data_IF_356644745655
#
_entry.id   IF_356644745655
#
_cell.length_a   1.000
_cell.length_b   1.000
_cell.length_c   1.000
_cell.angle_alpha   90.00
_cell.angle_beta   90.00
_cell.angle_gamma   90.00
#
_symmetry.space_group_name_H-M   'P 1'
#
loop_
_entity.id
_entity.type
_entity.pdbx_description
1 polymer ?
#
# COMPACT_ATOMS: atom_id res chain seq x y z
N UNK A 1 57.11 -31.64 -46.26
CA UNK A 1 56.07 -30.56 -46.30
C UNK A 1 54.79 -30.57 -44.86
N UNK A 2 54.67 -29.27 -44.51
CA UNK A 2 53.98 -29.12 -43.11
C UNK A 2 52.83 -30.04 -42.50
N UNK A 3 53.12 -30.41 -41.49
CA UNK A 3 51.86 -30.55 -40.75
C UNK A 3 51.65 -29.60 -39.22
N UNK A 4 50.35 -29.39 -39.58
CA UNK A 4 49.26 -28.06 -38.84
C UNK A 4 49.12 -28.16 -37.25
N UNK A 5 49.81 -27.26 -36.56
CA UNK A 5 49.70 -27.40 -35.21
C UNK A 5 48.50 -26.62 -34.54
N UNK A 6 47.79 -27.62 -34.51
CA UNK A 6 46.14 -26.86 -33.61
C UNK A 6 46.85 -26.79 -32.04
N UNK A 7 46.49 -25.52 -31.55
CA UNK A 7 47.01 -25.01 -29.93
C UNK A 7 45.26 -25.59 -29.52
N UNK A 8 45.70 -26.62 -28.75
CA UNK A 8 44.32 -26.19 -27.50
C UNK A 8 43.91 -25.16 -27.27
N UNK A 9 43.36 -24.60 -27.03
CA UNK A 9 42.75 -23.89 -26.05
C UNK A 9 42.14 -24.59 -25.07
N UNK A 10 42.83 -24.05 -23.40
CA UNK A 10 42.96 -24.57 -22.62
C UNK A 10 41.57 -25.07 -21.91
N UNK A 11 41.26 -25.71 -20.68
CA UNK A 11 39.82 -26.48 -20.15
C UNK A 11 39.84 -25.61 -19.45
N UNK A 12 40.32 -24.06 -18.94
CA UNK A 12 40.45 -22.97 -17.73
C UNK A 12 39.62 -22.47 -18.52
N UNK A 13 39.47 -22.09 -19.46
CA UNK A 13 38.14 -21.32 -20.12
C UNK A 13 36.61 -21.19 -20.24
N UNK A 14 36.57 -22.26 -19.41
CA UNK A 14 34.61 -22.70 -19.03
C UNK A 14 34.32 -22.26 -17.89
N UNK A 15 35.24 -21.23 -17.32
CA UNK A 15 34.82 -20.72 -15.47
C UNK A 15 34.19 -19.13 -15.65
N UNK A 16 33.84 -18.68 -17.10
CA UNK A 16 33.09 -17.72 -16.67
C UNK A 16 31.79 -17.76 -17.34
N UNK A 17 30.97 -18.48 -16.26
CA UNK A 17 29.91 -18.27 -15.80
C UNK A 17 29.20 -18.35 -14.69
N UNK A 18 29.81 -17.87 -13.76
CA UNK A 18 29.51 -17.57 -12.02
C UNK A 18 28.61 -16.58 -11.94
N UNK A 19 27.68 -16.27 -12.47
CA UNK A 19 26.25 -15.26 -12.01
C UNK A 19 26.41 -15.20 -10.70
N UNK A 20 27.28 -14.76 -10.19
CA UNK A 20 27.29 -14.41 -8.55
C UNK A 20 26.07 -13.09 -8.25
N UNK A 21 25.14 -13.34 -8.78
CA UNK A 21 23.99 -12.21 -8.24
C UNK A 21 23.70 -12.01 -6.90
N UNK A 22 24.93 -11.57 -6.20
CA UNK A 22 24.36 -11.62 -4.50
C UNK A 22 23.37 -10.54 -4.37
N UNK A 23 21.95 -11.03 -4.83
CA UNK A 23 21.03 -10.85 -5.12
C UNK A 23 20.13 -10.32 -3.17
N UNK A 24 21.55 -10.42 -2.24
CA UNK A 24 21.57 -9.86 -1.30
C UNK A 24 21.43 -8.64 -1.12
N UNK A 25 22.13 -7.82 -1.57
CA UNK A 25 22.44 -6.22 -1.97
C UNK A 25 21.40 -5.61 -1.57
N UNK A 26 20.20 -6.18 -2.68
CA UNK A 26 18.66 -5.46 -2.37
C UNK A 26 17.50 -6.42 -1.32
N UNK A 27 18.50 -7.06 -0.20
CA UNK A 27 17.45 -7.28 1.12
C UNK A 27 17.33 -5.93 1.51
N UNK A 28 15.56 -5.78 1.21
CA UNK A 28 15.04 -4.47 1.95
C UNK A 28 15.27 -4.07 3.54
N UNK A 29 15.81 -5.24 4.25
CA UNK A 29 16.53 -5.07 5.91
C UNK A 29 18.24 -4.29 5.63
N UNK A 30 18.39 -3.73 4.83
CA UNK A 30 19.95 -3.51 4.84
C UNK A 30 19.24 -1.26 4.70
N UNK A 31 17.96 -1.20 4.36
CA UNK A 31 18.02 0.16 4.15
C UNK A 31 18.34 1.51 5.29
N UNK A 32 18.71 0.89 6.28
CA UNK A 32 19.35 1.91 7.81
C UNK A 32 20.59 2.18 7.22
N UNK A 33 21.62 1.71 6.18
CA UNK A 33 22.88 1.71 5.92
C UNK A 33 22.84 3.33 4.63
N UNK A 34 21.70 3.53 3.98
CA UNK A 34 21.65 4.48 2.48
C UNK A 34 21.55 6.02 3.43
N UNK A 35 22.56 6.55 3.18
CA UNK A 35 22.22 7.64 3.89
C UNK A 35 21.49 8.95 2.79
N UNK A 36 20.00 9.12 3.66
CA UNK A 36 19.69 10.27 2.81
C UNK A 36 18.08 9.42 2.70
N UNK A 37 18.20 8.41 2.51
CA UNK A 37 16.35 7.74 2.91
C UNK A 37 15.77 8.08 3.46
N UNK A 38 14.47 8.42 3.75
CA UNK A 38 13.98 8.64 5.24
C UNK A 38 12.38 7.33 4.69
N UNK A 39 11.99 6.60 6.29
CA UNK A 39 10.99 6.20 6.29
C UNK A 39 10.14 6.53 5.64
N UNK A 40 8.89 5.92 4.50
CA UNK A 40 7.76 5.84 4.11
C UNK A 40 6.89 5.97 4.70
N UNK A 41 6.28 7.04 5.01
CA UNK A 41 5.15 7.68 6.03
C UNK A 41 4.04 8.15 5.14
N UNK A 42 2.47 7.13 4.96
CA UNK A 42 1.75 7.60 4.56
C UNK A 42 1.27 8.95 4.74
N UNK A 43 1.15 9.51 6.11
CA UNK A 43 0.57 10.38 6.40
C UNK A 43 0.85 11.75 5.92
N UNK A 44 2.26 11.76 5.90
CA UNK A 44 2.37 12.99 5.45
C UNK A 44 1.97 13.06 3.75
N UNK A 45 1.72 12.37 3.09
CA UNK A 45 0.82 12.26 1.95
C UNK A 45 -0.60 12.73 2.19
N UNK A 46 -1.32 12.96 3.08
CA UNK A 46 -3.04 12.52 3.38
C UNK A 46 -3.35 14.39 3.68
N UNK A 47 -2.62 15.25 2.54
CA UNK A 47 -3.15 16.49 2.93
C UNK A 47 -4.10 17.35 2.41
N UNK A 48 -4.81 16.21 1.22
CA UNK A 48 -5.77 17.01 0.65
C UNK A 48 -6.96 16.00 0.81
N UNK A 49 -8.23 16.47 0.64
CA UNK A 49 -9.86 15.43 0.50
C UNK A 49 -9.64 14.33 -0.55
N UNK A 50 -8.98 14.72 -1.44
CA UNK A 50 -9.01 14.02 -2.98
C UNK A 50 -8.34 12.86 -2.39
N UNK A 51 -6.70 13.20 -1.73
CA UNK A 51 -5.65 12.49 -1.72
C UNK A 51 -6.18 10.96 -0.38
N UNK A 52 -6.52 12.05 0.23
CA UNK A 52 -7.63 10.68 1.91
C UNK A 52 -8.80 10.37 0.98
N UNK A 53 -9.70 10.48 0.39
CA UNK A 53 -10.46 9.65 -0.54
C UNK A 53 -10.08 8.61 -1.34
N UNK A 54 -9.20 8.88 -2.67
CA UNK A 54 -8.24 7.93 -3.06
C UNK A 54 -7.88 6.84 -1.98
N UNK A 55 -7.11 7.10 -1.33
CA UNK A 55 -6.38 6.30 0.06
C UNK A 55 -7.41 5.17 0.36
N UNK A 56 -8.53 6.06 1.01
CA UNK A 56 -9.29 5.08 1.33
C UNK A 56 -10.27 4.18 0.25
N UNK A 57 -10.53 4.60 -0.92
CA UNK A 57 -11.10 3.83 -1.91
C UNK A 57 -10.32 2.88 -2.15
N UNK A 58 -8.78 2.59 -2.36
CA UNK A 58 -8.11 1.75 -2.90
C UNK A 58 -8.12 0.49 -1.71
N UNK A 59 -8.02 1.51 -0.21
CA UNK A 59 -7.99 0.33 0.83
C UNK A 59 -9.41 -0.74 0.99
N UNK A 60 -10.81 0.38 0.48
CA UNK A 60 -12.28 -0.42 0.06
C UNK A 60 -12.19 -1.69 -0.95
N UNK A 61 -11.64 -1.43 -2.11
CA UNK A 61 -11.29 -2.52 -2.87
C UNK A 61 -10.37 -3.23 -2.66
N UNK A 62 -9.54 -3.28 -1.67
CA UNK A 62 -8.34 -4.70 -1.15
C UNK A 62 -9.90 -6.02 -0.35
N UNK A 63 -10.67 -5.14 0.29
CA UNK A 63 -11.64 -6.12 1.01
C UNK A 63 -11.08 -6.05 2.16
N UNK A 64 -9.77 -5.66 2.80
CA UNK A 64 -9.46 -6.25 4.19
C UNK A 64 -9.85 -5.16 5.14
N UNK A 65 -10.83 -5.63 6.00
CA UNK A 65 -11.29 -4.90 7.19
C UNK A 65 -10.11 -4.26 8.38
N UNK A 66 -8.81 -4.81 8.33
CA UNK A 66 -8.08 -4.34 9.35
C UNK A 66 -7.13 -3.56 8.54
N UNK A 67 -7.07 -3.47 7.20
CA UNK A 67 -6.50 -2.38 6.68
C UNK A 67 -7.33 -1.00 6.24
N UNK A 68 -8.93 -1.11 6.20
CA UNK A 68 -9.47 -0.16 6.63
C UNK A 68 -9.66 0.43 7.79
N UNK A 69 -9.34 -0.14 9.16
CA UNK A 69 -9.27 0.14 10.00
C UNK A 69 -7.74 1.45 10.49
N UNK A 70 -6.55 0.64 9.90
CA UNK A 70 -5.15 1.10 9.71
C UNK A 70 -5.43 2.64 9.24
N UNK A 71 -6.22 2.43 7.76
CA UNK A 71 -6.21 3.69 6.82
C UNK A 71 -7.22 5.00 7.44
N UNK A 72 -7.54 4.03 8.03
CA UNK A 72 -8.53 5.60 8.59
C UNK A 72 -7.70 6.19 10.27
N UNK A 73 -7.22 5.26 10.56
CA UNK A 73 -6.25 6.22 11.54
C UNK A 73 -5.01 6.58 10.96
N UNK A 74 -4.48 6.44 10.54
CA UNK A 74 -3.34 7.08 9.01
C UNK A 74 -4.03 8.68 8.79
N UNK A 75 -5.53 8.36 8.27
CA UNK A 75 -6.35 9.66 8.14
C UNK A 75 -6.42 11.02 9.33
N UNK A 76 -6.66 10.09 10.59
CA UNK A 76 -6.88 10.44 12.03
C UNK A 76 -5.50 11.60 12.21
N UNK A 77 -4.27 10.78 12.21
CA UNK A 77 -3.09 11.23 12.44
C UNK A 77 -2.89 12.29 11.21
N UNK A 78 -2.88 12.44 10.40
CA UNK A 78 -2.97 13.38 9.59
C UNK A 78 -3.62 14.67 9.70
N UNK A 79 -4.83 14.67 9.96
CA UNK A 79 -6.18 15.63 10.31
C UNK A 79 -6.17 15.97 12.00
N UNK A 80 -6.02 15.06 12.49
CA UNK A 80 -5.97 15.45 13.92
C UNK A 80 -7.48 14.60 14.48
N UNK A 81 -7.21 13.56 16.07
CA UNK A 81 -8.71 12.98 16.42
C UNK A 81 -9.95 13.96 17.10
N UNK A 82 -9.05 14.83 17.38
CA UNK A 82 -10.45 15.85 17.70
C UNK A 82 -11.66 16.60 17.15
N UNK A 83 -10.32 17.17 16.28
CA UNK A 83 -11.63 17.60 15.01
C UNK A 83 -12.44 16.89 14.18
N UNK A 84 -11.82 15.13 14.28
CA UNK A 84 -12.89 14.54 13.53
C UNK A 84 -13.89 13.73 14.53
N UNK A 85 -13.56 13.64 15.56
CA UNK A 85 -14.74 12.91 16.67
C UNK A 85 -15.88 14.15 16.76
N UNK A 86 -15.68 15.67 16.94
CA UNK A 86 -16.46 16.42 16.92
C UNK A 86 -17.61 16.64 15.09
N UNK A 87 -15.99 16.44 14.56
CA UNK A 87 -17.15 16.17 12.72
C UNK A 87 -17.97 15.10 12.87
N UNK A 88 -17.82 14.03 13.24
CA UNK A 88 -18.41 12.27 13.48
C UNK A 88 -19.37 12.55 14.68
N UNK A 89 -19.57 13.28 14.91
CA UNK A 89 -20.86 12.89 15.92
C UNK A 89 -19.87 12.12 17.43
N UNK A 90 -18.57 11.74 17.20
CA UNK A 90 -18.13 10.41 18.54
C UNK A 90 -17.51 11.25 19.57
N UNK A 91 -17.53 10.42 20.82
CA UNK A 91 -16.70 11.13 21.82
C UNK A 91 -14.82 10.90 20.90
N UNK A 92 -14.14 11.25 21.80
CA UNK A 92 -12.89 10.54 21.53
C UNK A 92 -12.51 9.23 21.57
N UNK A 93 -13.28 8.79 22.77
CA UNK A 93 -12.90 7.48 23.68
C UNK A 93 -14.15 6.57 22.35
N UNK A 94 -14.85 6.80 22.21
CA UNK A 94 -15.38 6.03 21.27
C UNK A 94 -14.45 6.04 19.91
N UNK A 95 -14.06 6.88 18.80
CA UNK A 95 -13.46 6.88 18.01
C UNK A 95 -11.62 6.10 18.29
N UNK A 96 -11.11 6.24 19.37
CA UNK A 96 -9.87 5.12 19.70
C UNK A 96 -10.54 3.42 20.13
N UNK A 97 -12.05 3.27 20.21
CA UNK A 97 -12.53 2.05 20.68
C UNK A 97 -12.67 1.48 18.78
N UNK A 98 -13.24 2.48 18.21
CA UNK A 98 -13.96 1.69 17.34
C UNK A 98 -12.74 1.62 16.09
N UNK A 99 -11.35 1.91 16.54
CA UNK A 99 -10.37 1.91 15.72
C UNK A 99 -9.26 1.08 16.41
N UNK A 100 -9.72 0.13 17.80
CA UNK A 100 -8.74 -0.54 18.31
C UNK A 100 -8.58 -1.98 17.72
N UNK A 101 -7.31 -2.89 18.00
CA UNK A 101 -6.90 -3.58 16.76
C UNK A 101 -7.90 -5.11 16.41
N UNK A 102 -8.52 -5.41 17.96
CA UNK A 102 -9.68 -6.28 17.98
C UNK A 102 -10.96 -5.68 18.25
N UNK A 103 -11.25 -4.51 17.52
CA UNK A 103 -12.85 -4.24 17.46
C UNK A 103 -13.04 -4.38 16.20
N UNK A 104 -14.10 -4.77 16.47
CA UNK A 104 -15.03 -4.81 14.75
C UNK A 104 -16.16 -3.28 14.93
N UNK A 105 -15.98 -2.52 14.57
CA UNK A 105 -16.83 -1.15 14.51
C UNK A 105 -17.61 -1.35 13.50
N UNK A 106 -19.19 -0.94 14.15
CA UNK A 106 -20.51 -1.23 13.36
C UNK A 106 -20.24 0.30 12.11
N UNK A 107 -21.17 -0.46 11.19
CA UNK A 107 -21.71 0.25 9.70
C UNK A 107 -21.63 1.77 10.32
N UNK A 108 -22.41 1.90 11.07
CA UNK A 108 -22.94 3.36 11.19
C UNK A 108 -21.84 4.41 11.82
N UNK A 109 -20.73 3.32 12.74
CA UNK A 109 -19.62 3.90 13.51
C UNK A 109 -18.42 4.56 12.46
N UNK A 110 -18.75 3.58 11.12
CA UNK A 110 -17.57 3.84 10.27
C UNK A 110 -17.86 5.00 9.33
N UNK A 111 -19.57 4.64 9.01
CA UNK A 111 -20.11 5.98 8.18
C UNK A 111 -19.99 7.32 8.96
N UNK A 112 -20.01 7.56 10.36
CA UNK A 112 -19.87 8.66 10.89
C UNK A 112 -18.64 9.41 10.51
N UNK A 113 -17.37 7.82 11.12
CA UNK A 113 -15.96 8.63 11.09
C UNK A 113 -16.24 8.96 9.43
N UNK A 114 -16.44 8.72 7.99
CA UNK A 114 -15.88 8.71 6.95
C UNK A 114 -17.13 10.33 6.65
N UNK A 115 -17.81 10.11 7.44
CA UNK A 115 -18.78 11.74 7.12
C UNK A 115 -17.84 12.87 7.86
N UNK A 116 -17.45 12.43 9.03
CA UNK A 116 -16.46 13.51 9.87
C UNK A 116 -15.22 13.57 8.91
N UNK A 117 -14.72 13.03 8.26
CA UNK A 117 -13.47 13.41 7.19
C UNK A 117 -14.13 14.49 5.85
N UNK A 118 -15.31 14.45 5.65
CA UNK A 118 -15.90 14.80 4.97
C UNK A 118 -16.04 14.12 3.23
N UNK A 119 -15.98 12.50 3.84
CA UNK A 119 -16.33 11.61 2.56
C UNK A 119 -17.71 10.91 2.72
N UNK A 120 -17.95 10.79 1.43
CA UNK A 120 -18.80 9.83 1.38
C UNK A 120 -18.73 8.38 1.11
N UNK A 121 -19.93 7.61 1.34
CA UNK A 121 -19.41 6.12 0.61
C UNK A 121 -20.62 6.25 -0.71
N UNK A 122 -20.35 5.62 -1.57
CA UNK A 122 -21.11 5.57 -2.84
C UNK A 122 -20.98 4.11 -3.39
N UNK A 123 -22.36 3.58 -3.89
CA UNK A 123 -22.35 2.56 -4.10
C UNK A 123 -22.59 2.59 -5.84
N UNK A 124 -21.17 1.85 -6.62
CA UNK A 124 -21.11 1.55 -7.72
C UNK A 124 -21.76 0.54 -8.27
N UNK A 125 -21.85 -0.29 -9.73
CA UNK A 125 -22.35 -1.03 -9.88
C UNK A 125 -20.98 -1.87 -10.38
N UNK A 126 -20.53 -2.90 -9.57
CA UNK A 126 -18.99 -3.67 -10.22
C UNK A 126 -19.95 -4.58 -11.47
N UNK A 127 -19.43 -3.91 -12.82
CA UNK A 127 -20.50 -4.43 -13.83
C UNK A 127 -19.98 -5.99 -13.64
N UNK A 128 -21.04 -6.74 -14.47
CA UNK A 128 -20.25 -7.93 -15.17
C UNK A 128 -19.11 -7.13 -16.34
N UNK A 129 -18.41 -8.70 -16.39
CA UNK A 129 -17.13 -8.03 -16.84
C UNK A 129 -17.90 -8.00 -18.46
N UNK A 130 -17.67 -6.79 -19.31
CA UNK A 130 -17.84 -6.83 -20.08
C UNK A 130 -16.67 -6.91 -21.45
N UNK A 131 -16.98 -8.33 -21.45
CA UNK A 131 -16.37 -8.94 -22.77
C UNK A 131 -17.12 -8.35 -23.78
N UNK A 132 -16.53 -8.36 -25.19
CA UNK A 132 -16.39 -7.82 -26.09
C UNK A 132 -17.83 -7.90 -27.15
N UNK A 133 -18.75 -6.84 -27.22
CA UNK A 133 -19.49 -6.81 -28.15
C UNK A 133 -20.41 -7.66 -28.31
N UNK A 134 -21.58 -7.13 -28.22
CA UNK A 134 -23.07 -7.65 -28.97
C UNK A 134 -23.43 -5.91 -29.26
N UNK A 135 -23.09 -5.08 -30.38
CA UNK A 135 -23.44 -4.22 -30.98
C UNK A 135 -24.30 -5.02 -31.68
N UNK A 136 -25.85 -4.73 -31.52
CA UNK A 136 -26.59 -4.67 -32.69
C UNK A 136 -26.73 -3.82 -33.73
#
# INVERSE_FOLDING_TARGET
MMATSACATDPDEAKEIAMTNDDSKYLLDSLDGIEGLTDFNVVDYLTSPEAIAAYINDVISSGNSDLMKEAIKNVLQAKGVAKIAEQSGLTREGVYKALRPSSKPQWDTIRSLLTGLGLEVRVVAIGESKGPALAA
#
